data_IF_997732067607
#
_entry.id   IF_997732067607
#
_cell.length_a   1.000
_cell.length_b   1.000
_cell.length_c   1.000
_cell.angle_alpha   90.00
_cell.angle_beta   90.00
_cell.angle_gamma   90.00
#
_symmetry.space_group_name_H-M   'P 1'
#
loop_
_entity.id
_entity.type
_entity.pdbx_description
1 polymer ?
#
# COMPACT_ATOMS: atom_id res chain seq x y z
N UNK A 1 -5.00 -26.73 61.74
CA UNK A 1 -6.26 -27.48 62.30
C UNK A 1 -7.09 -28.62 61.32
N UNK A 2 -7.57 -29.62 61.24
CA UNK A 2 -7.33 -30.81 60.14
C UNK A 2 -8.69 -32.01 61.10
N UNK A 3 -8.85 -32.88 60.78
CA UNK A 3 -9.02 -33.65 59.57
C UNK A 3 -10.54 -33.14 58.72
N UNK A 4 -11.45 -33.93 58.15
CA UNK A 4 -11.17 -35.17 57.31
C UNK A 4 -11.68 -34.60 55.85
N UNK A 5 -11.95 -35.53 54.70
CA UNK A 5 -11.53 -36.57 54.03
C UNK A 5 -12.46 -37.87 54.06
N UNK A 6 -13.28 -38.31 52.70
CA UNK A 6 -12.91 -39.37 52.33
C UNK A 6 -13.74 -39.22 51.28
N UNK A 7 -13.23 -39.87 49.91
CA UNK A 7 -12.53 -41.31 49.60
C UNK A 7 -13.31 -42.64 49.23
N UNK A 8 -13.62 -43.06 47.53
CA UNK A 8 -14.11 -43.87 47.03
C UNK A 8 -13.83 -43.79 45.09
N UNK A 9 -13.37 -44.30 44.52
CA UNK A 9 -12.73 -45.51 44.61
C UNK A 9 -13.48 -46.58 43.86
N UNK A 10 -13.73 -47.01 42.47
CA UNK A 10 -13.01 -48.35 42.01
C UNK A 10 -13.15 -47.91 40.23
N UNK A 11 -12.30 -48.78 40.06
CA UNK A 11 -11.84 -49.62 39.41
C UNK A 11 -13.25 -50.69 38.43
N UNK A 12 -13.10 -50.88 37.53
CA UNK A 12 -11.26 -51.05 36.38
C UNK A 12 -11.68 -52.18 35.05
N UNK A 13 -10.48 -52.26 34.66
CA UNK A 13 -10.46 -53.94 33.48
C UNK A 13 -10.82 -52.91 32.16
N UNK A 14 -10.98 -52.73 30.71
CA UNK A 14 -9.22 -54.02 30.16
C UNK A 14 -10.06 -54.80 29.70
N UNK A 15 -9.97 -54.56 27.74
CA UNK A 15 -9.87 -55.69 27.15
C UNK A 15 -9.43 -55.01 25.70
N UNK A 16 -8.22 -55.09 25.21
CA UNK A 16 -8.29 -55.29 23.39
C UNK A 16 -7.46 -56.72 23.46
N UNK A 17 -7.15 -57.02 22.63
CA UNK A 17 -7.64 -56.84 20.47
C UNK A 17 -8.20 -58.47 20.45
N UNK A 18 -8.81 -58.49 18.78
CA UNK A 18 -8.29 -59.72 18.54
C UNK A 18 -8.44 -59.14 16.83
N UNK A 19 -7.69 -60.00 16.22
CA UNK A 19 -7.21 -60.26 14.74
C UNK A 19 -7.80 -60.98 13.71
N UNK A 20 -7.70 -60.97 12.57
CA UNK A 20 -7.66 -61.59 11.63
C UNK A 20 -8.46 -61.27 10.00
N UNK A 21 -7.70 -61.29 8.84
CA UNK A 21 -6.77 -61.83 8.22
C UNK A 21 -6.85 -62.45 7.03
N UNK A 22 -5.81 -61.89 5.55
CA UNK A 22 -5.82 -62.51 4.05
C UNK A 22 -6.66 -61.75 3.35
N UNK A 23 -6.01 -60.90 2.44
CA UNK A 23 -5.58 -61.18 0.82
C UNK A 23 -5.86 -62.63 0.39
N UNK A 24 -6.05 -62.87 -1.52
CA UNK A 24 -6.32 -61.84 -1.75
C UNK A 24 -6.57 -62.29 -3.93
N UNK A 25 -7.16 -61.09 -4.28
CA UNK A 25 -6.71 -61.56 -5.58
C UNK A 25 -5.95 -60.90 -6.95
N UNK A 26 -5.99 -61.94 -8.21
CA UNK A 26 -4.64 -61.37 -8.63
C UNK A 26 -5.61 -60.90 -10.20
N UNK A 27 -5.21 -59.88 -11.09
CA UNK A 27 -5.67 -59.70 -12.32
C UNK A 27 -5.50 -60.96 -13.55
N UNK A 28 -6.31 -61.28 -14.67
CA UNK A 28 -5.55 -61.72 -15.95
C UNK A 28 -5.09 -60.86 -16.74
N UNK A 29 -4.27 -61.09 -17.59
CA UNK A 29 -3.61 -59.72 -18.43
C UNK A 29 -4.41 -60.31 -19.99
N UNK A 30 -4.24 -59.66 -21.15
CA UNK A 30 -3.58 -60.42 -22.68
C UNK A 30 -4.98 -60.14 -23.53
N UNK A 31 -5.65 -58.53 -24.17
CA UNK A 31 -5.49 -59.18 -25.49
C UNK A 31 -5.25 -57.93 -26.47
N UNK A 32 -3.96 -58.04 -27.42
CA UNK A 32 -3.88 -57.47 -28.41
C UNK A 32 -4.05 -57.61 -29.67
N UNK A 33 -4.49 -57.44 -30.90
CA UNK A 33 -3.85 -57.55 -32.14
C UNK A 33 -4.61 -55.56 -32.68
N UNK A 34 -4.20 -55.00 -34.11
CA UNK A 34 -2.82 -55.52 -34.69
C UNK A 34 -2.07 -54.12 -34.34
N UNK A 35 -0.86 -53.89 -35.66
CA UNK A 35 -0.76 -52.66 -36.13
C UNK A 35 -0.53 -52.24 -37.65
N UNK A 36 -0.26 -50.64 -37.99
CA UNK A 36 -0.58 -50.36 -39.53
C UNK A 36 -1.49 -49.34 -39.63
N UNK A 37 -1.39 -48.15 -40.22
CA UNK A 37 -0.40 -47.61 -40.80
C UNK A 37 0.25 -45.74 -40.70
N UNK A 38 1.10 -45.50 -41.19
CA UNK A 38 1.49 -43.96 -40.45
C UNK A 38 0.93 -42.95 -41.57
N UNK A 39 0.60 -41.87 -41.44
CA UNK A 39 0.32 -40.86 -42.12
C UNK A 39 0.40 -39.55 -40.77
N UNK A 40 0.53 -38.34 -41.76
CA UNK A 40 0.47 -36.73 -41.30
C UNK A 40 0.85 -36.16 -39.75
N UNK A 41 2.33 -36.21 -40.13
CA UNK A 41 2.98 -35.35 -39.36
C UNK A 41 2.54 -34.10 -39.78
N UNK A 42 1.97 -33.24 -38.96
CA UNK A 42 1.59 -32.13 -39.52
C UNK A 42 0.77 -31.08 -38.16
N UNK A 43 1.35 -31.04 -36.97
CA UNK A 43 0.74 -29.87 -36.10
C UNK A 43 1.13 -28.75 -35.65
N UNK A 44 2.30 -28.78 -36.01
CA UNK A 44 3.40 -27.45 -35.09
C UNK A 44 3.66 -26.22 -35.89
N UNK A 45 3.07 -26.54 -37.41
CA UNK A 45 3.65 -25.09 -38.25
C UNK A 45 2.50 -24.59 -38.70
N UNK A 46 1.58 -23.85 -37.78
CA UNK A 46 0.70 -23.00 -38.13
C UNK A 46 0.39 -22.39 -36.64
N UNK A 47 0.25 -22.02 -35.88
CA UNK A 47 0.10 -21.37 -34.90
C UNK A 47 0.84 -19.52 -35.07
N UNK A 48 2.29 -19.88 -35.40
CA UNK A 48 2.81 -18.40 -35.11
C UNK A 48 2.35 -17.39 -36.08
N UNK A 49 1.83 -18.85 -37.11
CA UNK A 49 1.51 -17.65 -38.68
C UNK A 49 0.17 -16.67 -37.99
N UNK A 50 -0.43 -17.40 -38.06
CA UNK A 50 -2.11 -16.86 -37.06
C UNK A 50 -1.66 -15.87 -36.20
N UNK A 51 -0.95 -15.86 -35.40
CA UNK A 51 -0.40 -14.89 -34.66
C UNK A 51 0.15 -13.97 -35.38
N UNK A 52 0.60 -13.89 -36.32
CA UNK A 52 1.47 -12.69 -37.19
C UNK A 52 0.30 -12.04 -37.40
N UNK A 53 -0.31 -12.82 -38.37
CA UNK A 53 -1.62 -12.39 -39.06
C UNK A 53 -2.58 -11.31 -38.26
N UNK A 54 -2.79 -11.76 -37.25
CA UNK A 54 -3.68 -11.08 -36.54
C UNK A 54 -3.39 -9.93 -35.88
N UNK A 55 -1.78 -9.46 -35.62
CA UNK A 55 -0.93 -8.69 -35.50
C UNK A 55 -0.54 -7.52 -36.63
N UNK A 56 0.09 -8.03 -37.67
CA UNK A 56 0.69 -6.99 -38.15
C UNK A 56 -1.22 -6.34 -39.42
N UNK A 57 -1.66 -6.57 -40.24
CA UNK A 57 -2.73 -6.12 -41.23
C UNK A 57 -3.94 -6.80 -41.29
N UNK A 58 -4.12 -7.95 -41.26
CA UNK A 58 -5.17 -8.93 -41.01
C UNK A 58 -6.65 -8.37 -40.30
N UNK A 59 -6.81 -7.56 -39.70
CA UNK A 59 -7.00 -6.73 -38.02
C UNK A 59 -8.56 -7.39 -38.00
N UNK A 60 -9.23 -7.18 -39.14
CA UNK A 60 -11.19 -7.26 -39.00
C UNK A 60 -11.35 -8.77 -39.24
N UNK A 61 -10.14 -9.48 -40.11
CA UNK A 61 -11.11 -10.77 -40.36
C UNK A 61 -10.96 -11.68 -38.45
N UNK A 62 -9.82 -11.34 -37.97
CA UNK A 62 -9.92 -12.47 -36.99
C UNK A 62 -10.45 -11.62 -35.75
N UNK A 63 -10.24 -9.51 -35.53
CA UNK A 63 -11.29 -9.42 -34.19
C UNK A 63 -12.57 -9.61 -34.62
N UNK A 64 -13.06 -9.56 -35.78
CA UNK A 64 -14.48 -9.99 -36.08
C UNK A 64 -15.14 -11.09 -35.83
N UNK A 65 -14.15 -11.82 -35.88
CA UNK A 65 -14.21 -13.88 -35.50
C UNK A 65 -14.39 -13.90 -34.19
N UNK A 66 -14.15 -12.49 -33.55
CA UNK A 66 -14.15 -12.80 -32.10
C UNK A 66 -15.65 -12.42 -31.67
N UNK A 67 -16.52 -12.83 -30.47
CA UNK A 67 -17.49 -11.87 -29.76
C UNK A 67 -17.49 -10.58 -29.71
N UNK A 68 -18.64 -9.87 -29.82
CA UNK A 68 -18.19 -8.08 -29.96
C UNK A 68 -18.06 -7.56 -28.55
N UNK A 69 -18.26 -8.18 -27.43
CA UNK A 69 -17.60 -8.05 -26.31
C UNK A 69 -16.14 -8.46 -25.95
N UNK A 70 -15.45 -9.55 -26.63
CA UNK A 70 -14.17 -9.15 -26.52
C UNK A 70 -13.15 -8.38 -27.74
N UNK A 71 -13.89 -7.96 -28.43
CA UNK A 71 -12.82 -6.82 -29.54
C UNK A 71 -12.46 -5.78 -28.79
N UNK A 72 -12.75 -5.07 -27.84
CA UNK A 72 -11.95 -4.65 -26.96
C UNK A 72 -10.72 -5.34 -26.34
N UNK A 73 -11.04 -6.12 -25.84
CA UNK A 73 -9.75 -6.64 -24.61
C UNK A 73 -8.37 -7.17 -25.82
N UNK A 74 -9.08 -7.56 -27.59
CA UNK A 74 -8.08 -7.85 -28.44
C UNK A 74 -7.05 -6.82 -29.06
N UNK A 75 -7.89 -5.35 -29.08
CA UNK A 75 -7.17 -4.45 -29.16
C UNK A 75 -6.40 -3.98 -28.25
N UNK A 76 -6.65 -4.12 -26.70
CA UNK A 76 -5.84 -4.13 -25.84
C UNK A 76 -4.06 -4.78 -25.96
N UNK A 77 -4.54 -6.05 -25.84
CA UNK A 77 -3.33 -6.48 -26.03
C UNK A 77 -2.57 -6.37 -27.41
N UNK A 78 -3.33 -6.46 -28.33
CA UNK A 78 -2.49 -6.05 -29.89
C UNK A 78 -1.64 -4.69 -29.62
N UNK A 79 -2.24 -3.95 -28.51
CA UNK A 79 -1.55 -2.23 -28.22
C UNK A 79 -0.33 -2.52 -27.17
N UNK A 80 -0.66 -3.44 -26.35
CA UNK A 80 0.49 -3.53 -25.25
C UNK A 80 2.07 -4.24 -26.27
N UNK A 81 1.37 -5.39 -26.88
CA UNK A 81 2.71 -5.91 -27.74
C UNK A 81 3.15 -4.80 -28.68
N UNK A 82 2.25 -4.36 -29.34
CA UNK A 82 2.67 -3.01 -30.55
C UNK A 82 3.58 -2.22 -29.45
N UNK A 83 3.62 -1.59 -28.13
CA UNK A 83 4.07 -0.61 -27.42
C UNK A 83 5.19 -1.05 -26.69
N UNK A 84 5.33 -2.49 -26.71
CA UNK A 84 6.16 -3.26 -25.84
C UNK A 84 7.35 -3.28 -27.06
N UNK A 85 6.94 -3.89 -28.33
CA UNK A 85 8.17 -4.21 -29.29
C UNK A 85 8.76 -2.80 -29.82
N UNK A 86 8.08 -1.88 -29.34
CA UNK A 86 8.23 -0.34 -29.89
C UNK A 86 9.53 0.01 -28.77
N UNK A 87 9.05 -0.51 -27.16
CA UNK A 87 10.07 -0.18 -26.22
C UNK A 87 11.05 -1.00 -26.15
N UNK A 88 11.34 -1.70 -26.80
CA UNK A 88 12.75 -2.54 -27.13
C UNK A 88 13.46 -2.43 -28.08
N UNK A 89 13.23 -1.39 -28.96
CA UNK A 89 13.61 -1.63 -30.30
C UNK A 89 13.63 -2.62 -31.39
N UNK A 90 12.65 -3.43 -31.22
CA UNK A 90 12.08 -4.72 -31.89
C UNK A 90 11.40 -4.52 -32.74
N UNK A 91 11.73 -4.68 -33.94
CA UNK A 91 11.21 -4.49 -35.50
C UNK A 91 9.82 -5.30 -34.95
N UNK A 92 8.33 -4.88 -35.35
CA UNK A 92 7.41 -5.83 -35.17
C UNK A 92 7.34 -6.40 -36.23
N UNK A 93 7.68 -6.90 -37.31
CA UNK A 93 7.48 -7.89 -38.45
C UNK A 93 8.78 -9.31 -37.83
N UNK A 94 9.50 -8.44 -36.66
CA UNK A 94 10.43 -9.76 -36.38
C UNK A 94 9.33 -10.77 -35.38
N UNK A 95 7.96 -10.39 -34.73
CA UNK A 95 6.95 -11.08 -33.97
C UNK A 95 5.88 -12.13 -35.28
N UNK A 96 6.65 -11.94 -36.63
CA UNK A 96 6.17 -12.67 -37.72
C UNK A 96 6.95 -14.07 -37.90
N UNK A 97 8.24 -14.20 -37.75
CA UNK A 97 9.29 -14.64 -38.33
C UNK A 97 10.08 -15.42 -36.83
N UNK A 98 9.92 -16.56 -36.62
CA UNK A 98 10.32 -17.28 -35.24
C UNK A 98 11.43 -17.18 -35.16
N UNK A 99 12.79 -17.09 -35.88
CA UNK A 99 14.36 -17.26 -35.61
C UNK A 99 14.66 -15.46 -35.61
N UNK A 100 13.85 -14.34 -36.30
CA UNK A 100 13.77 -13.17 -35.82
C UNK A 100 13.44 -12.50 -34.39
N UNK A 101 12.62 -13.11 -34.20
CA UNK A 101 11.55 -13.23 -32.61
C UNK A 101 12.64 -13.97 -31.56
N UNK A 102 13.41 -14.75 -31.88
CA UNK A 102 13.96 -15.71 -31.27
C UNK A 102 15.06 -14.37 -30.97
N UNK A 103 15.84 -13.86 -32.22
CA UNK A 103 17.49 -12.97 -32.39
C UNK A 103 17.02 -12.24 -31.56
N UNK A 104 15.73 -11.20 -31.61
CA UNK A 104 15.22 -10.18 -30.64
C UNK A 104 15.05 -10.43 -29.40
N UNK A 105 14.36 -11.36 -28.90
CA UNK A 105 14.26 -11.73 -27.35
C UNK A 105 15.54 -12.68 -26.93
N UNK A 106 16.73 -13.21 -27.75
CA UNK A 106 17.78 -12.92 -26.73
C UNK A 106 18.89 -11.73 -26.42
N UNK A 107 18.22 -10.80 -26.48
CA UNK A 107 18.70 -9.45 -26.57
C UNK A 107 17.68 -8.98 -24.82
N UNK A 108 16.90 -9.41 -24.32
CA UNK A 108 15.96 -8.65 -23.53
C UNK A 108 16.68 -9.72 -22.63
N UNK A 109 16.18 -8.78 -20.99
CA UNK A 109 16.12 -9.29 -19.91
C UNK A 109 15.48 -10.37 -19.67
N UNK A 110 15.26 -11.26 -18.79
CA UNK A 110 14.77 -12.14 -18.41
C UNK A 110 13.02 -11.78 -17.74
N UNK A 111 13.35 -10.91 -17.27
CA UNK A 111 11.79 -9.52 -16.77
C UNK A 111 11.35 -9.80 -18.29
N UNK A 112 11.63 -8.89 -18.85
CA UNK A 112 11.05 -8.61 -20.46
C UNK A 112 11.01 -9.89 -21.12
N UNK A 113 12.17 -11.27 -21.28
CA UNK A 113 11.59 -12.32 -21.60
C UNK A 113 9.83 -13.16 -21.40
N UNK A 114 9.87 -12.49 -19.93
CA UNK A 114 8.75 -13.09 -19.40
C UNK A 114 7.21 -12.69 -19.58
N UNK A 115 7.69 -11.23 -19.70
CA UNK A 115 6.66 -10.10 -20.22
C UNK A 115 5.94 -10.41 -21.46
N UNK A 116 7.33 -10.53 -22.47
CA UNK A 116 6.99 -10.82 -24.20
C UNK A 116 5.93 -12.01 -23.78
N UNK A 117 6.60 -13.32 -23.46
CA UNK A 117 6.23 -14.50 -23.32
C UNK A 117 4.48 -14.30 -22.85
N UNK A 118 4.17 -13.48 -21.84
CA UNK A 118 3.44 -14.09 -21.38
C UNK A 118 1.97 -13.30 -22.41
N UNK A 119 2.72 -11.57 -23.13
CA UNK A 119 1.44 -11.01 -23.88
C UNK A 119 1.62 -12.06 -24.96
N UNK A 120 2.56 -12.76 -25.47
CA UNK A 120 1.94 -13.37 -26.33
C UNK A 120 1.27 -14.53 -25.94
N UNK A 121 1.19 -15.37 -25.14
CA UNK A 121 0.04 -16.58 -24.64
C UNK A 121 -1.05 -15.67 -24.85
N UNK A 122 -1.09 -14.56 -23.93
CA UNK A 122 -2.53 -14.15 -23.73
C UNK A 122 -3.56 -13.96 -24.83
N UNK A 123 -2.74 -13.30 -26.14
CA UNK A 123 -2.94 -13.19 -27.25
C UNK A 123 -3.29 -14.53 -28.31
N UNK A 124 -2.52 -15.69 -27.79
CA UNK A 124 -2.66 -16.76 -28.45
C UNK A 124 -3.61 -17.48 -27.94
N UNK A 125 -3.79 -17.32 -27.00
CA UNK A 125 -5.47 -17.67 -26.17
C UNK A 125 -6.34 -17.16 -26.92
N UNK A 126 -6.67 -15.70 -26.95
CA UNK A 126 -7.70 -14.80 -27.14
C UNK A 126 -8.21 -15.60 -28.61
N UNK A 127 -6.94 -15.52 -29.42
CA UNK A 127 -7.03 -16.10 -31.10
C UNK A 127 -8.10 -16.96 -31.20
N UNK A 128 -7.56 -18.03 -30.68
CA UNK A 128 -7.37 -19.57 -30.85
C UNK A 128 -8.86 -20.18 -30.04
N UNK A 129 -9.25 -19.58 -28.71
CA UNK A 129 -10.30 -19.74 -27.79
C UNK A 129 -11.83 -18.66 -28.00
N UNK A 130 -11.39 -17.94 -29.19
CA UNK A 130 -12.82 -16.93 -29.38
C UNK A 130 -13.11 -16.23 -27.98
N UNK A 131 -12.10 -16.44 -26.79
CA UNK A 131 -12.85 -15.86 -25.41
C UNK A 131 -11.46 -15.50 -24.89
N UNK A 132 -11.15 -14.61 -23.84
CA UNK A 132 -10.35 -14.14 -22.80
C UNK A 132 -9.91 -15.48 -22.17
N UNK A 133 -8.61 -15.67 -21.98
CA UNK A 133 -8.21 -16.22 -20.67
C UNK A 133 -8.95 -15.76 -19.85
N UNK A 134 -9.21 -17.28 -18.82
CA UNK A 134 -9.68 -16.54 -17.62
C UNK A 134 -8.46 -16.16 -17.43
N UNK A 135 -8.31 -14.52 -16.70
CA UNK A 135 -7.03 -14.10 -16.28
C UNK A 135 -6.77 -14.55 -15.30
N UNK A 136 -5.87 -15.35 -14.92
CA UNK A 136 -4.43 -15.83 -14.58
C UNK A 136 -3.79 -14.15 -14.49
N UNK A 137 -3.85 -13.27 -13.48
CA UNK A 137 -3.33 -11.81 -13.70
C UNK A 137 -2.33 -12.62 -13.27
N UNK A 138 -1.30 -11.44 -13.52
CA UNK A 138 0.54 -12.03 -13.93
C UNK A 138 0.66 -12.46 -12.36
N UNK A 139 1.63 -13.64 -12.37
CA UNK A 139 1.99 -14.04 -11.06
C UNK A 139 2.56 -13.01 -10.10
N UNK A 140 2.76 -11.60 -9.91
CA UNK A 140 2.69 -10.91 -9.27
C UNK A 140 2.07 -10.73 -8.23
N UNK A 141 0.56 -10.24 -9.53
CA UNK A 141 -0.85 -9.67 -9.12
C UNK A 141 -1.12 -11.15 -8.11
N UNK A 142 -1.19 -12.09 -8.66
CA UNK A 142 -1.65 -13.35 -7.98
C UNK A 142 -1.42 -13.44 -6.06
N UNK A 143 -0.15 -13.42 -6.19
CA UNK A 143 0.76 -13.57 -4.63
C UNK A 143 0.45 -12.20 -4.12
N UNK A 144 0.46 -10.48 -4.48
CA UNK A 144 0.23 -9.75 -4.02
C UNK A 144 -1.27 -9.71 -3.42
N UNK A 145 -1.85 -9.89 -4.22
CA UNK A 145 -3.51 -9.44 -4.16
C UNK A 145 -4.16 -10.66 -3.38
N UNK A 146 -2.98 -11.94 -3.05
CA UNK A 146 -3.35 -13.15 -1.81
C UNK A 146 -3.15 -12.23 -0.57
N UNK A 147 -1.55 -11.97 -0.62
CA UNK A 147 -0.80 -11.33 0.37
C UNK A 147 -1.57 -9.88 1.15
N UNK A 148 -2.07 -9.22 0.81
CA UNK A 148 -2.40 -7.76 0.86
C UNK A 148 -4.03 -7.55 0.99
N UNK A 149 -4.34 -8.11 -0.62
CA UNK A 149 -5.81 -7.67 -0.71
C UNK A 149 -6.07 -6.23 -1.26
N UNK A 150 -5.38 -5.93 -2.51
CA UNK A 150 -4.86 -4.92 -2.90
C UNK A 150 -6.07 -4.04 -3.77
N UNK A 151 -6.73 -4.90 -4.73
CA UNK A 151 -7.39 -4.67 -5.48
C UNK A 151 -8.71 -3.76 -4.64
N UNK A 152 -9.55 -4.07 -4.17
CA UNK A 152 -10.33 -3.98 -3.05
C UNK A 152 -9.57 -2.63 -2.60
N UNK A 153 -8.66 -2.21 -2.13
CA UNK A 153 -8.50 -1.77 -0.98
C UNK A 153 -7.91 0.04 -1.59
N UNK A 154 -7.63 -0.33 -3.01
CA UNK A 154 -6.92 0.51 -3.94
C UNK A 154 -8.24 1.02 -4.46
N UNK A 155 -9.14 0.13 -4.84
CA UNK A 155 -10.23 0.53 -5.47
C UNK A 155 -11.37 1.68 -4.56
N UNK A 156 -11.07 1.36 -3.50
CA UNK A 156 -12.12 1.92 -1.98
C UNK A 156 -11.22 3.62 -1.69
N UNK A 157 -9.67 3.33 -1.84
CA UNK A 157 -8.88 4.85 -1.66
C UNK A 157 -9.45 5.58 -2.71
N UNK A 158 -9.25 5.23 -4.29
CA UNK A 158 -9.65 5.76 -5.31
C UNK A 158 -10.50 6.50 -5.29
N UNK A 159 -11.42 5.76 -5.13
CA UNK A 159 -13.04 6.53 -4.97
C UNK A 159 -13.21 7.38 -4.22
N UNK A 160 -12.51 6.89 -2.73
CA UNK A 160 -12.68 8.29 -1.63
C UNK A 160 -11.50 9.59 -1.82
N UNK A 161 -10.76 9.50 -2.78
CA UNK A 161 -9.68 10.38 -3.08
C UNK A 161 -10.58 11.14 -4.20
N UNK A 162 -11.21 10.95 -4.82
CA UNK A 162 -12.49 11.31 -6.23
C UNK A 162 -13.11 12.08 -5.13
N UNK A 163 -13.94 11.77 -4.20
CA UNK A 163 -15.26 12.12 -3.49
C UNK A 163 -14.85 13.24 -2.59
N UNK A 164 -13.27 13.54 -2.40
CA UNK A 164 -13.01 14.46 -1.45
C UNK A 164 -12.23 15.28 -2.23
N UNK A 165 -12.19 15.22 -3.41
CA UNK A 165 -11.43 16.39 -4.44
C UNK A 165 -10.26 16.81 -4.57
N UNK A 166 -9.24 15.25 -3.59
CA UNK A 166 -7.81 15.21 -4.17
C UNK A 166 -7.95 14.83 -5.40
N UNK A 167 -8.30 14.17 -5.71
CA UNK A 167 -8.24 13.64 -7.17
C UNK A 167 -8.87 14.25 -8.04
N UNK A 168 -8.12 15.32 -9.32
CA UNK A 168 -8.78 15.72 -10.11
C UNK A 168 -8.73 15.19 -11.53
N UNK A 169 -9.52 14.53 -12.12
CA UNK A 169 -9.31 13.81 -13.32
C UNK A 169 -8.35 12.87 -13.49
N UNK A 170 -8.11 12.38 -12.43
CA UNK A 170 -6.88 10.53 -11.61
C UNK A 170 -5.80 11.45 -11.46
N UNK A 171 -5.63 12.75 -11.33
CA UNK A 171 -3.96 13.63 -10.59
C UNK A 171 -4.30 14.47 -9.54
N UNK A 172 -3.09 14.90 -9.01
CA UNK A 172 -3.19 15.66 -7.82
C UNK A 172 -2.15 16.51 -8.55
N UNK A 173 -2.48 18.17 -7.93
CA UNK A 173 -1.64 19.29 -8.53
C UNK A 173 -0.53 19.40 -7.42
N UNK A 174 0.68 19.60 -8.01
CA UNK A 174 2.30 19.21 -6.92
C UNK A 174 2.51 20.99 -6.62
N UNK A 175 3.25 21.27 -5.40
CA UNK A 175 3.67 22.40 -5.07
C UNK A 175 4.43 23.43 -6.40
N UNK A 176 5.11 22.59 -7.04
CA UNK A 176 5.51 22.90 -8.20
C UNK A 176 4.77 23.39 -9.45
N UNK A 177 3.42 22.83 -9.45
CA UNK A 177 1.84 23.15 -10.61
C UNK A 177 2.19 21.93 -11.42
N UNK A 178 2.94 20.67 -11.22
CA UNK A 178 3.10 19.82 -11.92
C UNK A 178 1.83 18.73 -11.98
N UNK A 179 0.62 18.37 -12.39
CA UNK A 179 -0.13 17.40 -12.82
C UNK A 179 0.72 16.00 -12.62
N UNK A 180 0.43 15.35 -11.13
CA UNK A 180 1.10 14.18 -10.78
C UNK A 180 -0.06 12.89 -11.15
N UNK A 181 -0.61 12.47 -11.90
CA UNK A 181 -1.16 11.01 -12.23
C UNK A 181 -1.05 9.80 -10.34
N UNK A 182 -2.39 9.70 -10.31
CA UNK A 182 -2.49 8.35 -9.29
C UNK A 182 -1.18 6.97 -9.59
N UNK A 183 -0.65 6.77 -8.95
CA UNK A 183 0.33 5.34 -8.75
C UNK A 183 -1.06 4.52 -9.26
N UNK A 184 -0.76 3.16 -10.29
CA UNK A 184 -1.84 2.54 -11.06
C UNK A 184 -1.47 1.28 -9.92
N UNK A 185 -2.52 0.47 -9.52
CA UNK A 185 -2.54 -0.81 -9.13
C UNK A 185 -1.28 -2.13 -9.14
N UNK A 186 -1.47 -2.15 -10.92
CA UNK A 186 -0.46 -2.58 -11.23
C UNK A 186 1.19 -2.42 -11.27
N UNK A 187 1.18 -0.79 -10.72
CA UNK A 187 3.00 -0.35 -10.40
C UNK A 187 3.00 -0.25 -9.14
N UNK A 188 1.67 -0.50 -7.92
CA UNK A 188 2.34 -0.87 -6.80
C UNK A 188 2.45 -2.30 -6.40
N UNK A 189 1.76 -3.02 -7.30
CA UNK A 189 1.73 -4.72 -7.03
C UNK A 189 3.18 -5.11 -7.51
N UNK A 190 3.21 -4.62 -8.34
CA UNK A 190 5.18 -5.00 -8.90
C UNK A 190 5.95 -4.77 -7.63
N UNK A 191 5.84 -3.52 -7.57
CA UNK A 191 6.37 -3.07 -6.96
C UNK A 191 6.95 -3.67 -5.16
N UNK A 192 5.47 -4.11 -4.92
CA UNK A 192 5.48 -4.65 -3.64
C UNK A 192 6.14 -6.47 -3.40
N UNK A 193 5.91 -6.94 -5.10
CA UNK A 193 6.33 -7.95 -5.49
C UNK A 193 8.19 -8.18 -5.69
N UNK A 194 8.76 -6.82 -6.04
CA UNK A 194 10.09 -6.80 -6.36
C UNK A 194 10.62 -7.15 -4.95
N UNK A 195 10.26 -6.27 -3.58
CA UNK A 195 10.83 -5.87 -2.58
C UNK A 195 9.75 -7.26 -1.80
N UNK A 196 9.05 -7.65 -2.40
CA UNK A 196 8.17 -9.43 -1.27
C UNK A 196 9.34 -10.08 -0.28
N UNK A 197 11.02 -10.40 -0.86
CA UNK A 197 11.97 -10.76 0.36
C UNK A 197 12.20 -9.71 1.52
N UNK A 198 12.49 -8.12 1.04
CA UNK A 198 12.55 -7.50 2.44
C UNK A 198 11.45 -6.82 3.22
N UNK A 199 10.32 -7.14 2.32
CA UNK A 199 9.26 -7.00 3.23
C UNK A 199 8.33 -8.05 3.60
N UNK A 200 8.58 -9.25 3.65
CA UNK A 200 8.34 -10.76 3.82
C UNK A 200 8.11 -10.46 5.78
N UNK A 201 8.37 -10.49 6.92
CA UNK A 201 9.35 -9.41 7.97
C UNK A 201 7.96 -8.57 8.55
N UNK A 202 8.02 -7.95 7.58
CA UNK A 202 6.29 -6.63 7.05
C UNK A 202 4.94 -7.31 7.63
N UNK A 203 4.88 -7.47 6.38
CA UNK A 203 3.99 -8.49 6.07
C UNK A 203 3.33 -9.47 7.55
N UNK A 204 4.60 -10.04 8.04
CA UNK A 204 4.39 -11.37 8.94
C UNK A 204 3.65 -10.45 10.39
N UNK A 205 4.15 -9.03 10.49
CA UNK A 205 4.27 -7.87 11.70
C UNK A 205 2.67 -7.77 11.50
N UNK A 206 2.27 -8.01 10.32
CA UNK A 206 0.50 -7.34 9.93
C UNK A 206 0.86 -5.88 9.24
N UNK A 207 1.82 -5.32 8.47
CA UNK A 207 2.06 -4.36 7.64
C UNK A 207 1.00 -4.71 6.21
N UNK A 208 -0.01 -4.59 6.20
CA UNK A 208 -1.26 -5.51 5.06
C UNK A 208 -1.69 -4.08 4.75
N UNK A 209 -2.12 -3.05 4.99
CA UNK A 209 -3.23 -1.97 5.38
C UNK A 209 -2.80 -0.78 3.97
N UNK A 210 -2.97 -0.87 2.78
CA UNK A 210 -2.53 0.26 1.65
C UNK A 210 -2.84 1.28 2.08
N UNK A 211 -2.06 2.80 2.24
CA UNK A 211 -2.37 4.22 1.95
C UNK A 211 -2.02 4.56 0.85
N UNK A 212 -2.36 5.33 0.07
CA UNK A 212 -2.00 6.18 -1.43
C UNK A 212 -1.88 7.50 -0.24
N UNK A 213 -0.75 8.22 -0.28
CA UNK A 213 -0.71 9.94 0.23
C UNK A 213 -0.50 10.59 -0.25
N UNK A 214 -0.87 11.62 -1.22
CA UNK A 214 -0.50 12.57 -2.26
C UNK A 214 0.64 13.67 -1.94
N UNK A 215 1.45 12.89 -1.74
CA UNK A 215 2.91 14.07 -1.08
C UNK A 215 3.28 14.89 -1.90
N UNK A 216 2.84 15.12 -3.06
CA UNK A 216 3.38 15.77 -3.95
C UNK A 216 2.54 17.55 -3.74
N UNK A 217 1.58 17.46 -3.18
CA UNK A 217 0.14 18.49 -2.74
C UNK A 217 0.59 19.65 -1.81
N UNK A 218 0.40 20.75 -2.05
CA UNK A 218 0.57 21.78 -0.89
C UNK A 218 -0.14 21.36 0.21
N UNK A 219 0.30 21.19 1.77
CA UNK A 219 -0.38 21.03 2.70
C UNK A 219 -1.56 22.08 2.73
N UNK A 220 -1.65 23.00 3.03
CA UNK A 220 -2.41 24.08 3.35
C UNK A 220 -3.69 23.62 2.17
N UNK A 221 -3.36 23.13 1.30
CA UNK A 221 -4.68 22.78 0.32
C UNK A 221 -5.25 21.37 0.81
N UNK A 222 -4.29 20.09 1.65
CA UNK A 222 -4.44 19.45 2.05
C UNK A 222 -5.44 19.45 3.48
N UNK A 223 -4.87 20.12 4.31
CA UNK A 223 -5.67 20.97 5.42
C UNK A 223 -6.68 21.49 4.94
N UNK A 224 -7.20 22.51 3.74
CA UNK A 224 -8.51 22.53 3.80
C UNK A 224 -9.38 21.43 3.09
N UNK A 225 -8.81 20.62 2.60
CA UNK A 225 -9.73 19.08 2.02
C UNK A 225 -9.99 18.43 3.44
N UNK A 226 -9.43 18.37 4.41
CA UNK A 226 -9.41 17.45 5.59
C UNK A 226 -10.72 18.60 6.37
N UNK A 227 -10.24 19.74 6.18
CA UNK A 227 -11.63 20.54 6.57
C UNK A 227 -13.26 20.94 6.33
N UNK A 228 -12.77 20.56 4.76
CA UNK A 228 -13.86 20.62 4.17
C UNK A 228 -14.69 19.20 4.62
N UNK A 229 -13.82 18.00 3.99
CA UNK A 229 -14.25 16.43 4.34
C UNK A 229 -15.25 16.58 5.84
N UNK A 230 -14.34 16.97 7.32
CA UNK A 230 -15.06 17.27 8.07
C UNK A 230 -16.22 17.73 8.19
N UNK A 231 -16.67 18.87 7.82
CA UNK A 231 -17.92 19.59 7.88
C UNK A 231 -18.53 18.84 7.39
N UNK A 232 -18.33 18.23 5.47
CA UNK A 232 -19.43 17.16 4.84
C UNK A 232 -20.29 16.10 5.82
N UNK A 233 -19.24 15.44 6.54
CA UNK A 233 -19.24 14.61 7.55
C UNK A 233 -20.32 14.95 8.55
N UNK A 234 -20.02 16.02 9.15
CA UNK A 234 -20.35 16.39 10.08
C UNK A 234 -21.90 16.78 9.91
N UNK A 235 -22.06 17.09 8.66
CA UNK A 235 -23.74 17.58 7.52
C UNK A 235 -24.06 16.19 7.70
N UNK A 236 -23.20 14.92 7.06
CA UNK A 236 -23.96 13.50 6.93
C UNK A 236 -23.91 12.88 7.97
N UNK A 237 -23.32 12.87 9.48
CA UNK A 237 -23.74 12.57 10.67
C UNK A 237 -23.38 13.68 11.81
N UNK A 238 -25.24 14.13 12.13
CA UNK A 238 -25.23 15.25 13.33
C UNK A 238 -24.65 14.86 14.45
N UNK A 239 -24.76 13.65 14.89
CA UNK A 239 -24.18 13.45 15.97
C UNK A 239 -22.68 13.27 16.14
N UNK A 240 -21.58 13.00 15.31
CA UNK A 240 -21.14 13.30 15.33
C UNK A 240 -19.77 14.71 16.03
N UNK A 241 -19.50 14.37 17.35
CA UNK A 241 -19.04 15.39 18.11
C UNK A 241 -17.94 15.88 17.71
N UNK A 242 -18.25 17.08 17.10
CA UNK A 242 -17.24 18.06 16.03
C UNK A 242 -17.64 19.76 16.12
N UNK A 243 -16.15 20.30 16.42
CA UNK A 243 -16.55 21.71 16.06
C UNK A 243 -16.54 22.31 14.69
N UNK A 244 -17.77 23.02 14.29
CA UNK A 244 -17.93 23.60 13.01
C UNK A 244 -16.93 25.11 12.80
N UNK A 245 -16.95 25.81 14.12
CA UNK A 245 -16.48 26.83 14.38
C UNK A 245 -15.37 26.88 14.07
N UNK A 246 -14.35 26.46 14.63
CA UNK A 246 -12.30 26.16 14.66
C UNK A 246 -12.57 24.54 14.18
N UNK A 247 -12.80 23.91 13.22
CA UNK A 247 -12.88 22.66 12.60
C UNK A 247 -11.15 21.62 12.53
N UNK A 248 -10.52 22.82 12.26
CA UNK A 248 -9.02 22.48 12.77
C UNK A 248 -8.23 23.31 13.48
N UNK A 249 -7.55 23.04 14.45
CA UNK A 249 -6.73 24.27 15.21
C UNK A 249 -5.15 24.05 14.89
N UNK A 250 -4.75 24.70 13.86
CA UNK A 250 -3.45 25.17 14.26
C UNK A 250 -2.58 25.97 14.75
N UNK A 251 -1.71 25.66 15.33
CA UNK A 251 -0.53 26.58 16.22
C UNK A 251 -0.21 28.00 15.36
N UNK A 252 -0.83 28.55 16.51
CA UNK A 252 0.23 30.54 15.97
C UNK A 252 1.67 30.44 15.96
N UNK A 253 2.66 30.63 14.90
CA UNK A 253 4.02 30.81 15.38
C UNK A 253 3.64 32.73 16.35
N UNK A 254 4.08 31.61 17.26
CA UNK A 254 4.49 32.97 18.49
C UNK A 254 5.72 33.53 18.62
N UNK A 255 6.05 34.59 17.07
CA UNK A 255 7.63 34.86 17.07
C UNK A 255 8.09 35.77 17.87
N UNK A 256 7.92 35.59 19.25
CA UNK A 256 8.42 36.47 20.20
C UNK A 256 7.24 36.90 21.11
N UNK A 257 7.93 37.25 21.94
CA UNK A 257 6.35 37.75 23.28
C UNK A 257 6.21 39.25 23.25
N UNK A 258 6.26 39.54 21.93
CA UNK A 258 5.97 41.03 21.19
C UNK A 258 5.61 41.42 19.96
N UNK A 259 5.54 40.81 19.06
CA UNK A 259 5.19 40.29 17.90
C UNK A 259 3.55 40.22 17.72
N UNK A 260 2.88 40.67 16.87
CA UNK A 260 1.61 40.55 16.29
C UNK A 260 1.10 39.71 15.23
N UNK A 261 1.93 39.42 15.45
CA UNK A 261 2.08 38.45 13.49
C UNK A 261 1.74 36.72 13.49
N UNK A 262 0.15 36.85 14.24
CA UNK A 262 -0.46 35.74 14.51
C UNK A 262 -0.26 34.67 12.76
N UNK A 263 0.70 33.66 12.56
CA UNK A 263 0.96 33.16 11.16
C UNK A 263 0.69 31.74 11.48
N UNK A 264 -0.17 31.02 11.10
CA UNK A 264 -0.28 29.06 11.64
C UNK A 264 0.79 28.53 10.88
N UNK A 265 1.61 27.83 11.78
CA UNK A 265 2.89 27.04 12.00
C UNK A 265 3.21 26.11 10.64
N UNK A 266 1.88 25.78 9.64
CA UNK A 266 2.33 24.71 8.69
C UNK A 266 1.96 25.80 7.77
N UNK A 267 1.47 27.15 7.47
CA UNK A 267 1.42 28.15 6.74
C UNK A 267 2.30 28.21 5.62
N UNK A 268 1.58 27.92 4.50
CA UNK A 268 3.28 27.86 2.95
C UNK A 268 4.28 26.91 3.96
N UNK A 269 4.34 26.07 4.42
CA UNK A 269 5.45 25.16 5.32
C UNK A 269 6.63 24.35 3.90
N UNK A 270 5.71 24.05 3.40
CA UNK A 270 6.28 22.98 1.97
C UNK A 270 6.50 24.34 0.39
N UNK A 271 6.13 25.31 0.81
CA UNK A 271 5.98 25.76 -0.69
C UNK A 271 6.88 27.01 -0.64
N UNK A 272 7.44 27.38 -2.08
CA UNK A 272 8.05 28.80 -2.13
C UNK A 272 9.30 28.79 -2.02
N UNK A 273 10.63 29.65 -1.41
CA UNK A 273 11.39 30.24 -1.10
C UNK A 273 11.93 29.69 0.36
N UNK A 274 10.96 29.17 0.97
CA UNK A 274 11.19 29.26 2.46
C UNK A 274 10.21 28.05 2.74
N UNK A 275 10.92 27.19 2.27
CA UNK A 275 10.54 25.42 2.75
C UNK A 275 11.10 25.13 4.58
N UNK A 276 10.13 25.58 5.70
CA UNK A 276 10.84 25.65 7.12
C UNK A 276 10.15 24.03 7.31
N UNK A 277 9.40 23.18 6.63
CA UNK A 277 9.34 22.31 6.96
C UNK A 277 10.43 20.83 6.33
N UNK A 278 11.16 20.19 6.77
CA UNK A 278 11.50 18.84 6.03
C UNK A 278 11.38 17.58 6.73
N UNK A 279 11.51 17.07 5.67
CA UNK A 279 10.90 15.69 5.81
C UNK A 279 12.03 14.54 5.57
N UNK A 280 11.69 12.95 6.67
CA UNK A 280 12.61 11.76 6.78
C UNK A 280 13.94 12.66 7.62
N UNK A 281 14.19 13.46 8.79
CA UNK A 281 14.88 13.98 9.20
C UNK A 281 15.68 12.78 10.37
N UNK A 282 17.66 12.50 10.20
CA UNK A 282 17.80 11.61 11.18
C UNK A 282 17.97 12.20 12.41
N UNK A 283 17.66 13.63 12.51
CA UNK A 283 18.47 14.16 13.61
C UNK A 283 17.30 15.46 13.69
N UNK A 284 16.33 15.65 15.36
CA UNK A 284 16.02 16.54 15.06
C UNK A 284 17.13 18.03 15.81
N UNK A 285 17.63 18.71 15.17
CA UNK A 285 18.56 19.42 15.00
C UNK A 285 18.53 20.64 13.54
N UNK A 286 19.90 21.59 14.08
CA UNK A 286 20.33 22.45 12.65
C UNK A 286 20.28 21.50 11.65
N UNK A 287 21.47 20.40 11.88
CA UNK A 287 22.07 19.26 11.18
C UNK A 287 21.39 18.11 11.09
N UNK A 288 19.77 18.24 10.69
CA UNK A 288 18.55 17.26 10.37
C UNK A 288 19.09 15.71 9.58
N UNK A 289 19.77 16.97 8.69
CA UNK A 289 20.37 15.77 7.11
C UNK A 289 18.17 15.16 6.25
N UNK A 290 17.65 15.16 7.27
CA UNK A 290 16.07 15.51 6.13
C UNK A 290 16.25 16.11 5.29
N UNK A 291 14.94 16.23 4.00
CA UNK A 291 14.65 16.94 3.09
C UNK A 291 13.83 17.79 2.79
N UNK A 292 13.74 18.57 1.70
CA UNK A 292 12.81 19.91 1.70
C UNK A 292 11.63 18.62 0.45
N UNK A 293 10.52 19.25 0.61
CA UNK A 293 9.77 18.66 -0.20
C UNK A 293 10.10 18.90 -2.03
N UNK A 294 10.30 19.84 -2.23
CA UNK A 294 10.96 19.74 -3.53
C UNK A 294 12.28 19.20 -3.81
N UNK A 295 12.89 18.69 -3.19
CA UNK A 295 14.02 18.25 -3.20
C UNK A 295 13.84 16.56 -3.23
N UNK A 296 12.69 16.12 -2.41
CA UNK A 296 12.32 14.55 -2.92
C UNK A 296 10.79 14.39 -3.73
N UNK A 297 10.71 15.51 -4.45
CA UNK A 297 10.15 15.76 -5.78
C UNK A 297 10.96 15.61 -6.82
N UNK A 298 12.02 15.93 -6.51
CA UNK A 298 13.51 16.38 -7.61
C UNK A 298 13.75 14.60 -8.17
N UNK A 299 14.19 14.04 -6.49
CA UNK A 299 14.45 12.77 -6.44
C UNK A 299 13.71 11.24 -6.96
N UNK A 300 12.54 11.76 -6.67
CA UNK A 300 11.02 10.77 -7.71
C UNK A 300 11.42 11.09 -8.99
N UNK A 301 10.90 12.10 -9.70
CA UNK A 301 11.24 12.34 -10.61
C UNK A 301 12.59 11.41 -11.53
N UNK A 302 13.76 11.08 -11.16
CA UNK A 302 14.81 10.73 -11.96
C UNK A 302 14.68 9.11 -10.99
N UNK A 303 13.88 8.78 -10.56
CA UNK A 303 13.84 6.89 -9.95
C UNK A 303 12.82 6.49 -10.60
N UNK A 304 12.87 5.44 -11.37
CA UNK A 304 11.90 4.78 -11.81
C UNK A 304 10.99 3.98 -10.57
N UNK A 305 11.84 3.61 -10.11
CA UNK A 305 11.22 2.71 -8.76
C UNK A 305 9.96 3.52 -7.91
N UNK A 306 10.19 4.67 -8.07
CA UNK A 306 9.06 5.60 -7.10
C UNK A 306 7.55 6.00 -7.77
N UNK A 307 7.07 6.29 -6.81
CA UNK A 307 5.27 7.35 -7.51
C UNK A 307 5.73 8.65 -7.50
N UNK A 308 5.74 9.05 -8.56
CA UNK A 308 6.19 11.20 -8.58
C UNK A 308 4.94 11.67 -7.73
N UNK A 309 5.25 12.55 -6.74
CA UNK A 309 3.91 13.20 -6.46
C UNK A 309 3.54 11.93 -4.91
N UNK A 310 3.25 10.89 -5.03
CA UNK A 310 3.11 10.11 -4.13
C UNK A 310 4.31 9.47 -3.08
N UNK A 311 3.42 9.03 -2.14
CA UNK A 311 3.79 8.20 -0.79
C UNK A 311 3.35 6.94 -0.92
N UNK A 312 3.37 6.11 -0.91
CA UNK A 312 2.90 4.48 -1.20
C UNK A 312 3.16 3.83 0.01
N UNK A 313 1.98 3.39 1.15
CA UNK A 313 2.49 3.07 2.34
C UNK A 313 1.61 1.44 2.82
N UNK A 314 2.27 1.03 3.49
CA UNK A 314 1.50 -0.14 4.39
C UNK A 314 1.97 0.14 5.99
N UNK A 315 0.57 0.05 6.57
CA UNK A 315 -0.02 0.22 8.02
C UNK A 315 -0.68 -0.76 8.48
N UNK A 316 -0.37 -1.20 10.02
CA UNK A 316 -0.94 -2.67 10.73
C UNK A 316 -1.97 -1.49 10.25
N UNK A 317 -3.39 -2.68 10.13
CA UNK A 317 -4.86 -2.89 10.07
C UNK A 317 -5.38 -2.47 11.68
N UNK A 318 -6.63 -2.31 12.05
CA UNK A 318 -7.39 -2.12 13.37
C UNK A 318 -7.13 -3.64 13.79
N UNK A 319 -7.62 -4.55 13.26
CA UNK A 319 -7.13 -6.50 13.43
C UNK A 319 -6.35 -6.58 12.24
N UNK A 320 -4.80 -6.69 12.79
CA UNK A 320 -3.63 -7.61 12.36
C UNK A 320 -4.07 -9.22 12.15
N UNK A 321 -5.39 -9.40 12.33
CA UNK A 321 -5.60 -11.26 12.49
C UNK A 321 -7.01 -11.12 11.27
N UNK A 322 -7.45 -9.85 10.50
CA UNK A 322 -8.29 -9.93 10.03
C UNK A 322 -7.98 -9.52 8.54
N UNK A 323 -7.92 -9.53 7.39
CA UNK A 323 -7.05 -9.18 6.04
C UNK A 323 -7.84 -8.07 5.78
N UNK A 324 -9.54 -7.82 5.79
CA UNK A 324 -10.47 -7.10 5.42
C UNK A 324 -11.20 -6.02 7.13
N UNK A 325 -9.86 -5.91 7.46
CA UNK A 325 -10.42 -4.98 8.81
C UNK A 325 -10.17 -3.20 8.61
N UNK A 326 -11.10 -3.05 8.20
CA UNK A 326 -11.30 -1.35 8.23
C UNK A 326 -10.63 -0.64 9.08
N UNK A 327 -10.11 0.84 9.02
CA UNK A 327 -9.22 1.50 9.87
C UNK A 327 -7.55 0.89 10.49
N UNK A 328 -7.22 1.43 10.84
CA UNK A 328 -5.34 1.42 11.16
C UNK A 328 -5.26 1.21 13.19
N UNK A 329 -4.37 -0.09 13.14
CA UNK A 329 -3.92 -0.01 14.71
C UNK A 329 -4.18 1.40 15.38
N UNK A 330 -4.74 0.95 16.70
CA UNK A 330 -4.22 2.24 17.57
C UNK A 330 -3.25 2.41 18.55
N UNK A 331 -2.52 3.69 18.75
CA UNK A 331 -1.35 3.54 19.69
C UNK A 331 -2.27 2.89 20.54
N UNK A 332 -0.87 1.63 21.34
CA UNK A 332 -1.61 1.62 22.51
C UNK A 332 -0.77 2.48 23.79
N UNK A 333 -1.87 2.70 24.94
CA UNK A 333 -0.91 3.37 26.04
C UNK A 333 0.21 2.30 26.85
N UNK A 334 -0.72 0.75 27.33
CA UNK A 334 0.06 -0.16 28.48
C UNK A 334 1.06 -0.94 27.26
N UNK A 335 0.47 -2.32 27.42
CA UNK A 335 1.13 -3.83 26.89
C UNK A 335 0.42 -3.50 25.29
N UNK A 336 0.90 -2.84 24.37
CA UNK A 336 1.15 -2.63 23.52
C UNK A 336 1.35 -4.25 22.52
N UNK A 337 1.14 -4.80 21.66
CA UNK A 337 1.08 -6.30 21.25
C UNK A 337 2.71 -6.57 20.72
N UNK A 338 2.91 -7.56 20.73
CA UNK A 338 4.05 -7.90 20.11
C UNK A 338 3.36 -8.53 18.59
N UNK A 339 3.60 -8.58 17.27
CA UNK A 339 3.17 -9.13 15.99
C UNK A 339 4.56 -9.42 15.10
N UNK A 340 4.39 -11.13 14.23
CA UNK A 340 5.24 -11.27 13.72
C UNK A 340 5.60 -12.71 14.57
N UNK A 341 6.17 -13.66 13.76
CA UNK A 341 6.63 -14.97 14.26
C UNK A 341 8.16 -15.12 14.17
N UNK A 342 8.71 -14.73 12.80
CA UNK A 342 10.36 -14.77 12.73
C UNK A 342 11.22 -13.40 13.22
N UNK A 343 10.42 -12.36 13.57
CA UNK A 343 11.05 -11.17 13.96
C UNK A 343 10.02 -10.62 14.58
N UNK A 344 10.15 -11.12 16.09
CA UNK A 344 9.11 -10.09 16.39
C UNK A 344 9.04 -8.71 16.58
N UNK A 345 8.33 -8.07 16.75
CA UNK A 345 8.15 -6.54 16.36
C UNK A 345 6.99 -5.93 18.05
N UNK A 346 7.31 -5.39 18.76
CA UNK A 346 6.94 -4.66 19.47
C UNK A 346 5.84 -3.13 19.11
N UNK A 347 5.08 -3.16 19.62
CA UNK A 347 3.99 -2.20 18.91
C UNK A 347 4.83 -0.84 20.06
N UNK A 348 4.57 0.50 19.43
CA UNK A 348 5.15 1.42 19.86
C UNK A 348 4.27 2.53 20.83
N UNK A 349 4.24 2.64 21.88
CA UNK A 349 3.83 3.32 22.99
C UNK A 349 3.67 4.28 23.20
N UNK A 350 2.55 5.23 23.84
CA UNK A 350 2.75 6.07 24.14
C UNK A 350 3.57 6.58 25.38
N UNK A 351 3.80 7.84 25.56
CA UNK A 351 4.57 8.20 26.79
C UNK A 351 6.08 8.83 26.75
N UNK A 352 7.15 8.33 25.30
CA UNK A 352 7.77 8.69 25.19
C UNK A 352 8.32 9.86 24.31
N UNK A 353 9.70 10.27 24.55
CA UNK A 353 9.92 11.78 24.25
C UNK A 353 10.21 11.54 22.73
N UNK A 354 10.11 12.35 21.86
CA UNK A 354 10.05 12.43 20.57
C UNK A 354 11.30 12.45 19.70
N UNK A 355 12.35 12.30 20.15
CA UNK A 355 13.74 11.70 19.72
C UNK A 355 13.66 10.20 20.06
N UNK A 356 13.33 9.56 21.39
CA UNK A 356 12.97 8.30 21.48
C UNK A 356 12.48 7.33 20.41
N UNK A 357 11.15 7.92 19.68
CA UNK A 357 11.26 7.36 18.59
C UNK A 357 11.50 7.30 16.63
N UNK A 358 12.63 8.70 17.27
CA UNK A 358 13.77 9.14 16.20
C UNK A 358 15.05 8.01 16.03
N UNK A 359 14.64 7.61 17.61
CA UNK A 359 15.95 6.76 17.76
C UNK A 359 15.76 5.34 17.42
N UNK A 360 14.45 4.89 17.51
CA UNK A 360 13.78 3.59 17.06
C UNK A 360 14.47 3.53 15.78
N UNK A 361 13.97 4.69 14.68
CA UNK A 361 14.29 4.26 13.35
C UNK A 361 15.92 4.81 12.58
N UNK A 362 16.19 5.62 13.56
CA UNK A 362 17.70 5.25 13.57
C UNK A 362 18.33 4.32 13.51
N UNK A 363 17.98 3.20 14.22
CA UNK A 363 18.14 1.88 14.78
C UNK A 363 17.88 0.99 13.96
N UNK A 364 17.02 1.27 13.33
CA UNK A 364 15.62 0.33 12.01
C UNK A 364 16.71 0.68 10.98
N UNK A 365 17.71 0.99 10.82
CA UNK A 365 19.13 1.16 9.61
C UNK A 365 19.87 -0.22 9.79
N UNK A 366 19.40 -1.10 10.63
CA UNK A 366 20.07 -2.64 11.13
C UNK A 366 19.52 -3.32 10.57
N UNK A 367 19.84 -4.46 9.59
CA UNK A 367 19.15 -5.29 9.39
C UNK A 367 18.15 -6.22 10.30
N UNK A 368 18.77 -6.48 11.04
CA UNK A 368 18.30 -7.44 12.26
C UNK A 368 17.28 -6.45 13.28
N UNK A 369 16.96 -5.13 13.45
CA UNK A 369 16.13 -4.47 13.93
C UNK A 369 14.82 -4.95 13.46
N UNK A 370 13.86 -5.30 14.36
CA UNK A 370 12.40 -5.44 14.06
C UNK A 370 11.82 -4.50 13.28
N UNK A 371 11.89 -3.18 13.64
CA UNK A 371 11.71 -1.72 12.66
C UNK A 371 12.36 -1.48 11.78
N UNK A 372 12.91 -2.53 11.11
CA UNK A 372 13.84 -1.92 9.65
C UNK A 372 12.40 -2.20 8.48
N UNK A 373 13.23 -0.85 7.53
CA UNK A 373 12.21 -0.85 6.61
C UNK A 373 10.74 0.05 7.18
N UNK A 374 10.69 0.26 8.75
CA UNK A 374 9.43 1.33 8.78
C UNK A 374 10.40 2.72 8.75
N UNK A 375 9.10 3.77 8.41
CA UNK A 375 8.85 5.46 8.36
C UNK A 375 8.19 5.89 9.56
N UNK A 376 8.41 7.08 9.96
CA UNK A 376 7.96 7.74 11.09
C UNK A 376 6.64 8.52 10.15
N UNK A 377 5.79 8.87 10.55
CA UNK A 377 4.31 9.24 9.70
C UNK A 377 4.75 11.05 9.12
N UNK A 378 4.61 11.55 8.40
CA UNK A 378 4.71 12.88 8.11
C UNK A 378 3.09 13.79 8.31
N UNK A 379 2.72 14.88 7.98
CA UNK A 379 1.29 15.70 8.34
C UNK A 379 0.30 15.28 6.93
N UNK A 380 0.94 14.87 5.51
CA UNK A 380 0.21 14.26 4.38
C UNK A 380 0.37 12.78 5.35
N UNK A 381 0.81 11.76 5.56
CA UNK A 381 0.12 10.28 6.09
C UNK A 381 -0.99 10.81 6.73
N UNK A 382 -0.69 11.36 8.10
CA UNK A 382 -1.52 11.23 9.31
C UNK A 382 -2.67 11.89 8.59
N UNK A 383 -2.92 12.66 8.03
CA UNK A 383 -4.14 13.43 7.14
C UNK A 383 -4.71 12.31 6.42
N UNK A 384 -4.22 11.80 5.51
CA UNK A 384 -5.01 11.02 4.36
C UNK A 384 -5.13 9.52 5.41
N UNK A 385 -4.41 9.26 6.55
CA UNK A 385 -4.88 7.81 7.40
C UNK A 385 -6.29 8.34 8.10
N UNK A 386 -6.45 9.64 8.88
CA UNK A 386 -7.44 10.39 9.55
C UNK A 386 -8.88 9.86 8.67
N UNK A 387 -8.50 10.77 7.32
CA UNK A 387 -9.51 11.03 6.55
C UNK A 387 -10.46 9.35 6.38
N UNK A 388 -9.15 8.47 5.91
CA UNK A 388 -9.43 7.06 5.79
C UNK A 388 -10.16 6.23 6.67
N UNK A 389 -9.66 6.62 7.87
CA UNK A 389 -9.79 6.00 9.41
C UNK A 389 -11.51 6.35 9.39
N UNK A 390 -11.60 7.79 9.37
CA UNK A 390 -13.03 8.18 9.64
C UNK A 390 -14.55 7.69 8.49
N UNK A 391 -14.06 7.94 7.63
CA UNK A 391 -14.22 6.79 6.18
C UNK A 391 -14.64 5.53 6.58
N UNK A 392 -14.02 4.99 7.07
CA UNK A 392 -14.07 3.36 6.67
C UNK A 392 -15.01 2.98 8.21
N UNK A 393 -14.51 3.29 9.15
CA UNK A 393 -14.96 2.61 10.75
C UNK A 393 -15.95 3.98 11.26
N UNK A 394 -16.32 4.98 11.03
CA UNK A 394 -17.25 6.21 11.56
C UNK A 394 -16.82 6.98 13.04
N UNK A 395 -15.41 6.33 13.11
CA UNK A 395 -14.54 6.95 14.04
C UNK A 395 -13.51 7.62 14.16
N UNK A 396 -12.80 8.62 15.09
CA UNK A 396 -11.43 9.66 14.52
C UNK A 396 -10.38 8.66 15.08
N UNK A 397 -9.56 8.94 13.97
CA UNK A 397 -8.01 8.32 14.33
C UNK A 397 -7.14 8.78 15.38
N UNK A 398 -6.70 8.51 16.21
CA UNK A 398 -6.07 8.57 17.62
C UNK A 398 -7.10 9.22 18.37
N UNK A 399 -8.33 8.89 18.97
CA UNK A 399 -9.55 9.08 19.45
C UNK A 399 -8.48 9.56 21.11
N UNK A 400 -8.64 11.23 21.45
CA UNK A 400 -8.15 11.29 22.66
C UNK A 400 -6.52 11.29 23.53
N UNK A 401 -6.13 10.58 21.94
CA UNK A 401 -4.40 10.77 21.84
C UNK A 401 -3.80 11.67 20.77
N UNK A 402 -2.36 11.60 20.86
CA UNK A 402 -1.57 12.26 20.27
C UNK A 402 -0.18 11.41 18.89
N UNK A 403 -0.26 11.58 18.00
CA UNK A 403 0.97 11.35 17.43
C UNK A 403 1.87 12.32 16.90
N UNK A 404 3.50 12.01 17.95
CA UNK A 404 4.80 12.53 16.94
C UNK A 404 4.40 12.01 15.33
N UNK A 405 4.43 13.22 14.42
CA UNK A 405 4.77 13.22 13.16
C UNK A 405 6.35 12.98 13.10
N UNK A 406 7.53 11.83 13.40
CA UNK A 406 9.20 12.16 13.02
C UNK A 406 9.09 11.89 11.80
N UNK A 407 8.33 11.52 11.33
CA UNK A 407 8.64 11.50 9.29
C UNK A 407 9.08 13.40 9.48
N UNK A 408 8.43 14.21 9.92
CA UNK A 408 9.01 15.48 9.56
C UNK A 408 9.40 16.12 10.73
N UNK A 409 9.74 17.89 10.41
CA UNK A 409 10.61 18.45 11.34
C UNK A 409 10.83 19.82 10.58
N UNK A 410 10.26 20.56 12.26
CA UNK A 410 10.91 21.95 11.62
C UNK A 410 11.73 22.49 12.35
N UNK A 411 13.07 23.06 12.08
CA UNK A 411 14.22 23.25 12.41
C UNK A 411 14.18 24.34 13.33
N UNK A 412 13.45 25.41 13.27
CA UNK A 412 13.08 26.65 13.80
C UNK A 412 11.71 26.48 15.33
N UNK A 413 10.83 25.76 14.61
CA UNK A 413 9.90 25.08 15.86
C UNK A 413 9.59 24.49 16.66
N UNK A 414 10.29 22.86 16.18
CA UNK A 414 9.86 21.63 16.98
C UNK A 414 9.74 20.61 15.69
N UNK A 415 8.52 19.73 16.21
CA UNK A 415 7.97 18.60 15.65
C UNK A 415 6.65 18.54 15.38
N UNK A 416 5.90 18.17 14.39
CA UNK A 416 4.74 18.06 14.28
C UNK A 416 3.90 17.42 14.74
N UNK A 417 3.13 17.54 15.55
CA UNK A 417 2.15 16.59 16.68
C UNK A 417 0.56 16.36 15.95
N UNK A 418 -0.19 15.57 15.57
CA UNK A 418 -1.42 15.74 15.55
C UNK A 418 -2.02 14.92 15.94
N UNK A 419 -3.33 15.33 16.39
CA UNK A 419 -4.36 14.46 17.48
C UNK A 419 -5.60 14.86 16.89
N UNK A 420 -7.02 14.08 17.60
CA UNK A 420 -8.18 14.39 17.72
C UNK A 420 -8.74 14.31 19.20
N UNK A 421 -8.84 15.40 19.67
CA UNK A 421 -9.49 15.54 21.06
C UNK A 421 -10.25 16.93 21.32
N UNK A 422 -11.05 17.05 22.51
CA UNK A 422 -11.54 18.05 23.24
C UNK A 422 -10.46 19.18 23.50
N UNK A 423 -10.45 20.38 23.02
CA UNK A 423 -9.95 21.36 23.22
C UNK A 423 -10.08 21.99 24.74
N UNK A 424 -8.90 22.42 25.40
CA UNK A 424 -9.32 22.40 26.55
C UNK A 424 -8.54 24.07 27.13
N UNK A 425 -8.87 25.08 26.42
CA UNK A 425 -8.59 26.44 26.42
C UNK A 425 -9.12 27.01 27.92
N UNK A 426 -7.86 27.77 28.24
CA UNK A 426 -8.04 28.25 30.24
C UNK A 426 -8.85 27.14 30.80
N UNK A 427 -8.58 26.02 30.36
CA UNK A 427 -8.79 25.05 31.67
C UNK A 427 -10.96 24.98 31.54
N UNK A 428 -11.10 25.42 30.55
CA UNK A 428 -12.74 24.78 30.12
C UNK A 428 -12.70 23.58 29.10
N UNK A 429 -13.41 22.71 29.04
CA UNK A 429 -13.71 22.14 28.05
C UNK A 429 -14.72 22.65 27.26
N UNK A 430 -14.47 23.04 26.04
CA UNK A 430 -15.79 23.66 24.97
C UNK A 430 -16.96 22.54 23.99
N UNK A 431 -17.03 21.83 24.82
CA UNK A 431 -17.99 20.52 24.73
C UNK A 431 -17.50 19.99 23.14
N UNK A 432 -16.74 20.42 22.21
CA UNK A 432 -16.35 20.02 21.10
C UNK A 432 -15.07 19.70 20.55
N UNK A 433 -14.77 18.19 20.32
CA UNK A 433 -13.85 17.95 19.35
C UNK A 433 -13.43 18.69 17.94
N UNK A 434 -11.98 19.20 17.94
CA UNK A 434 -11.73 19.21 16.81
C UNK A 434 -9.87 18.48 16.70
N UNK A 435 -9.94 18.02 14.95
CA UNK A 435 -8.27 18.01 13.96
C UNK A 435 -7.53 19.13 15.73
N UNK A 436 -6.66 18.87 15.38
CA UNK A 436 -5.40 19.73 15.71
C UNK A 436 -4.13 19.31 15.25
N UNK A 437 -3.35 20.11 14.36
CA UNK A 437 -1.96 20.17 13.77
C UNK A 437 -1.08 21.07 14.58
N UNK A 438 -0.39 20.90 15.15
CA UNK A 438 0.96 21.38 16.68
C UNK A 438 2.23 21.23 16.28
N UNK A 439 2.99 21.85 16.99
CA UNK A 439 3.93 21.88 16.86
C UNK A 439 4.66 21.65 18.57
N UNK A 440 5.36 20.39 18.70
CA UNK A 440 6.02 19.84 19.54
C UNK A 440 7.20 20.07 20.45
N UNK A 441 7.35 20.77 21.26
CA UNK A 441 9.55 21.02 21.21
C UNK A 441 9.42 19.72 21.98
N UNK A 442 10.76 19.40 21.27
CA UNK A 442 11.60 18.20 21.31
C UNK A 442 11.80 17.27 22.69
N UNK A 443 11.92 18.21 23.80
CA UNK A 443 12.03 17.96 25.07
C UNK A 443 10.65 17.93 26.18
N UNK A 444 9.44 17.82 25.16
CA UNK A 444 8.36 17.55 26.09
C UNK A 444 7.95 16.46 25.89
N UNK A 445 7.65 15.27 27.04
CA UNK A 445 6.99 14.52 26.53
C UNK A 445 5.45 14.69 27.82
N UNK A 446 4.58 13.80 27.15
CA UNK A 446 3.36 13.52 27.82
C UNK A 446 2.89 12.26 27.91
N UNK A 447 1.94 11.69 28.50
CA UNK A 447 1.31 9.63 28.12
C UNK A 447 0.75 10.01 27.67
N UNK A 448 -0.48 10.97 26.65
CA UNK A 448 -0.96 10.29 26.06
C UNK A 448 -0.57 10.44 24.42
N UNK A 449 1.43 11.24 24.33
CA UNK A 449 1.45 11.28 23.43
C UNK A 449 2.27 9.96 22.47
N UNK A 450 1.90 9.70 21.28
CA UNK A 450 2.69 8.42 20.86
C UNK A 450 3.45 8.55 19.53
N UNK A 451 3.85 7.43 19.01
CA UNK A 451 3.96 7.87 17.43
C UNK A 451 3.54 6.38 16.59
N UNK A 452 3.36 6.85 15.08
CA UNK A 452 3.21 5.87 14.01
C UNK A 452 3.82 5.51 13.23
N UNK A 453 4.57 4.08 12.97
CA UNK A 453 5.10 4.42 12.04
C UNK A 453 4.21 3.61 10.75
N UNK A 454 4.96 3.37 9.34
CA UNK A 454 4.62 2.98 8.11
C UNK A 454 5.43 2.07 7.49
N UNK A 455 5.22 1.76 6.88
CA UNK A 455 6.49 0.96 5.81
C UNK A 455 6.31 1.54 4.34
N UNK A 456 6.96 2.19 3.62
CA UNK A 456 7.09 2.59 2.72
C UNK A 456 7.25 1.70 1.39
N UNK A 457 6.59 2.08 0.25
CA UNK A 457 7.01 1.06 -0.92
C UNK A 457 7.75 1.22 -2.15
#
# INVERSE_FOLDING_TARGET
MFPFSHSSRRDGIDRSPSESVAHPFAAPAEAVPPVADPAVGGRVRRTSANLSEAIMDSVSSVRDSLHERYRSHFNILRREIIDFTKAHDIPIESLAKPDLLREAAGKLSTQDLERLANLLERFEYLIVKKEPGKEKLPEHLQEIERLYHLEDQYTSQVTFLEYVGILKEGAIIGIDGHEYPIPKLEQIALRLFERRGELSAKHDQGFTKLLLVPFGMNLDMLISTLKQFLLDYKGSHPDFMFDTDDPISNIRKRLKRSDTTDTEAFQNANGGDHQELVYYPLFFNENHQGKTKTKILEDQSVNPASFPGWTVHLFQPSDPSNQHSLGFAPIPEEKGTTQGNEIPRQDLKTGKYSCEYLDILGSAKQQDSPYCHESGLTPEDWISAFMMHLHETGKPLDENKSCYLVGAFFPSLGIPRASWSIDYMDGRSYGSNRVSLNIQYIHGTSSDIGSRFSVII
#
